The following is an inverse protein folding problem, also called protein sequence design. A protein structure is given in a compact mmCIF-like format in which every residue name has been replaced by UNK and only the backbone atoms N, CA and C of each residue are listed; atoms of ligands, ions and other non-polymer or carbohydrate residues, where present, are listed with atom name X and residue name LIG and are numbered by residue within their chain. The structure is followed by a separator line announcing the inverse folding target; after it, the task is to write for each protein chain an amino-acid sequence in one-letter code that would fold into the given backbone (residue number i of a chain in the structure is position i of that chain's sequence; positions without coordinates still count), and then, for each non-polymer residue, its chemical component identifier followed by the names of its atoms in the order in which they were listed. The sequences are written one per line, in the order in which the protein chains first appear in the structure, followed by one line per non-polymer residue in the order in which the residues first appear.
data_IF_654700729499
#
_entry.id   IF_654700729499
#
_cell.length_a   1.000
_cell.length_b   1.000
_cell.length_c   1.000
_cell.angle_alpha   90.00
_cell.angle_beta   90.00
_cell.angle_gamma   90.00
#
_symmetry.space_group_name_H-M   'P 1'
#
loop_
_entity.id
_entity.type
_entity.pdbx_description
1 polymer ?
#
# COMPACT_ATOMS: atom_id res chain seq x y z
N UNK A 1 3.31 -37.91 -9.07
CA UNK A 1 2.42 -37.24 -8.65
C UNK A 1 1.57 -35.75 -8.69
N UNK A 2 0.94 -35.47 -8.79
CA UNK A 2 0.79 -34.25 -8.98
C UNK A 2 0.70 -33.47 -8.33
N UNK A 3 1.70 -32.61 -8.30
CA UNK A 3 2.02 -31.92 -6.97
C UNK A 3 0.99 -30.24 -7.00
N UNK A 4 -0.08 -30.15 -7.53
CA UNK A 4 -1.15 -29.39 -7.14
C UNK A 4 -1.58 -29.63 -5.72
N UNK A 5 -2.17 -31.09 -5.60
CA UNK A 5 -3.03 -31.48 -3.96
C UNK A 5 -1.95 -31.14 -2.74
N UNK A 6 -0.51 -31.41 -3.08
CA UNK A 6 0.20 -31.25 -1.54
C UNK A 6 -0.21 -29.58 -0.68
N UNK A 7 -0.36 -28.49 -1.61
CA UNK A 7 -0.35 -27.17 -1.35
C UNK A 7 -1.71 -26.93 -0.57
N UNK A 8 -2.99 -27.60 -0.94
CA UNK A 8 -4.38 -27.39 -0.32
C UNK A 8 -4.53 -28.61 0.78
N UNK A 9 -4.12 -28.65 1.82
CA UNK A 9 -4.00 -28.92 2.74
C UNK A 9 -5.64 -29.31 3.46
N UNK A 10 -6.16 -28.44 3.34
CA UNK A 10 -8.14 -28.20 3.56
C UNK A 10 -8.88 -29.23 3.14
N UNK A 11 -8.07 -30.01 2.32
CA UNK A 11 -9.10 -31.17 1.08
C UNK A 11 -9.09 -32.03 2.12
N UNK A 12 -8.10 -32.66 3.46
CA UNK A 12 -8.07 -33.65 4.28
C UNK A 12 -8.40 -32.77 5.49
N UNK A 13 -8.13 -33.89 6.25
CA UNK A 13 -8.53 -33.69 8.09
C UNK A 13 -7.24 -32.87 8.47
N UNK A 14 -7.56 -31.98 9.31
CA UNK A 14 -6.77 -31.23 9.95
C UNK A 14 -5.71 -31.75 10.72
N UNK A 15 -4.15 -31.59 10.61
CA UNK A 15 -3.12 -32.02 11.50
C UNK A 15 -3.29 -31.71 13.17
N UNK A 16 -3.45 -33.21 13.78
CA UNK A 16 -3.79 -33.27 15.00
C UNK A 16 -2.02 -33.66 16.24
N UNK A 17 -1.27 -33.59 15.27
CA UNK A 17 0.31 -33.40 16.01
C UNK A 17 1.18 -32.28 15.38
N UNK A 18 1.97 -31.79 16.18
CA UNK A 18 3.11 -31.05 16.05
C UNK A 18 4.05 -31.65 14.76
N UNK A 19 4.46 -32.91 14.94
CA UNK A 19 5.10 -33.81 14.03
C UNK A 19 4.51 -33.72 12.65
N UNK A 20 3.43 -34.11 12.01
CA UNK A 20 2.65 -33.97 11.26
C UNK A 20 2.56 -32.63 10.49
N UNK A 21 2.52 -31.45 11.14
CA UNK A 21 2.79 -30.32 10.37
C UNK A 21 3.39 -29.82 10.44
N UNK A 22 4.97 -30.57 10.65
CA UNK A 22 6.45 -29.92 10.96
C UNK A 22 7.09 -30.78 9.50
N UNK A 23 6.35 -31.97 9.20
CA UNK A 23 6.84 -33.20 8.23
C UNK A 23 5.98 -32.25 6.89
N UNK A 24 5.02 -31.56 7.08
CA UNK A 24 4.41 -30.81 6.12
C UNK A 24 5.15 -30.14 5.58
N UNK A 25 5.37 -29.08 6.45
CA UNK A 25 6.02 -27.68 6.45
C UNK A 25 7.41 -27.68 5.65
N UNK A 26 8.08 -28.95 6.37
CA UNK A 26 10.09 -29.28 5.32
C UNK A 26 9.53 -30.24 3.94
N UNK A 27 8.48 -30.96 3.55
CA UNK A 27 7.95 -31.08 2.53
C UNK A 27 7.45 -29.90 1.50
N UNK A 28 6.56 -28.96 1.87
CA UNK A 28 6.84 -28.06 1.02
C UNK A 28 7.92 -27.30 0.78
N UNK A 29 8.69 -26.93 1.88
CA UNK A 29 10.16 -25.99 1.65
C UNK A 29 10.94 -26.46 0.80
N UNK A 30 11.20 -28.05 0.33
CA UNK A 30 11.77 -28.95 -0.45
C UNK A 30 11.49 -28.41 -1.57
N UNK A 31 9.84 -27.82 -2.11
CA UNK A 31 9.10 -27.83 -3.14
C UNK A 31 9.76 -25.75 -3.63
N UNK A 32 8.85 -25.24 -2.40
CA UNK A 32 8.40 -23.82 -2.39
C UNK A 32 9.50 -22.97 -1.49
N UNK A 33 9.65 -22.20 -2.27
CA UNK A 33 10.36 -21.05 -1.33
C UNK A 33 9.48 -19.95 -0.75
N UNK A 34 8.63 -19.99 -0.20
CA UNK A 34 7.48 -18.75 0.65
C UNK A 34 8.50 -17.42 1.17
N UNK A 35 8.07 -16.62 0.89
CA UNK A 35 8.42 -15.07 1.54
C UNK A 35 7.65 -14.60 2.50
N UNK A 36 6.59 -14.92 2.73
CA UNK A 36 5.41 -14.94 4.14
C UNK A 36 4.79 -15.97 4.58
N UNK A 37 4.68 -15.47 5.99
CA UNK A 37 3.48 -16.27 6.58
C UNK A 37 2.29 -15.64 7.06
N UNK A 38 1.56 -16.50 7.49
CA UNK A 38 0.26 -15.83 8.10
C UNK A 38 -0.72 -16.69 8.47
N UNK A 39 -2.10 -16.28 8.77
CA UNK A 39 -3.20 -16.98 9.31
C UNK A 39 -4.49 -15.95 8.78
N UNK A 40 -5.12 -16.77 8.37
CA UNK A 40 -6.49 -15.97 8.01
C UNK A 40 -7.53 -16.79 8.84
N UNK A 41 -8.70 -16.27 9.10
CA UNK A 41 -9.61 -16.89 10.22
C UNK A 41 -10.88 -15.65 9.59
N UNK A 42 -12.41 -16.31 9.46
CA UNK A 42 -13.77 -16.29 8.94
C UNK A 42 -14.26 -15.55 10.66
N UNK A 43 -15.70 -15.07 10.36
CA UNK A 43 -16.49 -14.75 11.72
C UNK A 43 -16.37 -15.22 13.07
N UNK A 44 -16.23 -14.88 14.03
CA UNK A 44 -15.86 -15.95 15.66
C UNK A 44 -15.23 -17.41 15.09
N UNK A 45 -13.90 -16.86 15.29
CA UNK A 45 -13.37 -18.37 14.49
C UNK A 45 -14.04 -19.37 14.11
N UNK A 46 -14.53 -19.62 13.09
CA UNK A 46 -14.98 -20.63 12.77
C UNK A 46 -14.08 -21.71 11.87
N UNK A 47 -13.39 -21.34 11.10
CA UNK A 47 -12.18 -21.90 10.63
C UNK A 47 -10.74 -20.95 10.63
N UNK A 48 -10.07 -21.00 11.26
CA UNK A 48 -8.34 -20.89 11.02
C UNK A 48 -7.69 -21.71 9.84
N UNK A 49 -7.22 -20.82 9.01
CA UNK A 49 -6.52 -20.96 7.94
C UNK A 49 -4.68 -20.71 7.76
N UNK A 50 -3.92 -21.80 7.85
CA UNK A 50 -2.25 -21.36 7.97
C UNK A 50 -2.00 -20.70 6.77
N UNK A 51 -1.39 -20.26 6.27
CA UNK A 51 -1.32 -19.10 4.50
C UNK A 51 0.34 -19.75 4.71
N UNK A 52 1.00 -19.92 3.44
CA UNK A 52 2.25 -19.34 3.06
C UNK A 52 2.06 -18.65 1.82
N UNK A 53 2.80 -17.23 1.78
CA UNK A 53 2.60 -16.78 0.75
C UNK A 53 4.18 -16.44 -0.15
N UNK A 54 3.71 -16.15 -1.06
CA UNK A 54 4.96 -15.29 -1.93
C UNK A 54 4.33 -15.15 -2.97
N UNK A 55 4.77 -13.57 -2.98
CA UNK A 55 4.67 -11.92 -3.71
C UNK A 55 3.38 -11.62 -3.06
N UNK A 56 3.00 -11.88 -1.64
CA UNK A 56 1.51 -11.79 -1.18
C UNK A 56 0.59 -12.21 -1.74
N UNK A 57 0.92 -13.36 -2.42
CA UNK A 57 -0.13 -14.39 -2.82
C UNK A 57 -0.02 -15.72 -2.02
N UNK A 58 -1.48 -16.15 -1.94
CA UNK A 58 -1.27 -17.64 -1.38
C UNK A 58 -0.92 -18.49 -2.02
N UNK A 59 0.14 -19.41 -1.74
CA UNK A 59 0.57 -20.48 -2.24
C UNK A 59 0.49 -21.67 -1.71
N UNK A 60 0.06 -21.38 -0.52
CA UNK A 60 -0.08 -23.30 0.55
C UNK A 60 -0.90 -22.60 1.46
N UNK A 61 -1.91 -23.54 1.63
CA UNK A 61 -2.67 -23.69 3.09
C UNK A 61 -3.12 -24.97 3.53
N UNK A 62 -3.29 -24.69 4.84
CA UNK A 62 -3.06 -25.80 5.58
C UNK A 62 -3.59 -25.45 7.09
N UNK A 63 -4.57 -26.33 7.50
CA UNK A 63 -5.30 -26.71 9.15
C UNK A 63 -4.49 -27.36 10.03
N UNK A 64 -4.69 -26.73 11.36
CA UNK A 64 -3.92 -27.10 12.72
C UNK A 64 -5.19 -27.44 13.59
N UNK A 65 -5.29 -28.63 14.50
CA UNK A 65 -6.13 -28.76 15.20
C UNK A 65 -4.72 -29.38 16.51
N UNK A 66 -4.10 -28.27 17.07
CA UNK A 66 -3.09 -28.49 17.77
C UNK A 66 -3.62 -27.41 19.20
N UNK A 67 -2.34 -28.12 20.10
CA UNK A 67 -2.70 -27.14 21.28
C UNK A 67 -1.89 -25.84 21.09
N UNK A 68 -2.35 -25.25 22.31
CA UNK A 68 -1.23 -23.54 21.94
C UNK A 68 -0.50 -23.28 21.36
N UNK A 69 0.65 -24.23 22.78
CA UNK A 69 2.37 -23.84 22.47
C UNK A 69 2.36 -24.62 20.91
N UNK A 70 2.45 -25.85 20.65
CA UNK A 70 2.54 -26.57 19.52
C UNK A 70 2.07 -25.49 18.01
N UNK A 71 0.96 -24.69 18.40
CA UNK A 71 0.36 -23.92 17.37
C UNK A 71 1.60 -22.46 16.98
N UNK A 72 1.82 -22.24 18.18
CA UNK A 72 2.84 -20.97 18.27
C UNK A 72 4.24 -21.74 17.68
N UNK A 73 4.34 -22.63 17.84
CA UNK A 73 6.01 -23.49 17.46
C UNK A 73 5.85 -23.68 15.78
N UNK A 74 4.55 -23.64 15.61
CA UNK A 74 4.39 -23.72 13.99
C UNK A 74 4.25 -23.15 13.47
N UNK A 75 3.97 -21.84 13.84
CA UNK A 75 3.87 -20.35 13.60
C UNK A 75 4.87 -19.76 13.23
N UNK A 76 5.90 -19.57 14.22
CA UNK A 76 7.25 -19.76 14.29
C UNK A 76 8.22 -20.14 12.99
N UNK A 77 7.89 -21.82 13.19
CA UNK A 77 8.62 -22.23 11.84
C UNK A 77 8.44 -21.78 10.37
N UNK A 78 6.88 -21.32 10.15
CA UNK A 78 6.67 -20.67 9.54
C UNK A 78 7.22 -19.25 8.91
N UNK A 79 7.29 -18.57 9.64
CA UNK A 79 7.97 -17.34 9.55
C UNK A 79 10.00 -17.89 9.15
N UNK A 80 10.40 -18.45 9.64
CA UNK A 80 11.41 -19.03 9.24
C UNK A 80 12.35 -17.95 10.03
N UNK A 81 13.66 -17.68 9.31
CA UNK A 81 14.55 -16.59 8.95
C UNK A 81 14.29 -15.34 8.26
N UNK A 82 13.03 -15.46 7.62
CA UNK A 82 13.17 -14.60 6.24
C UNK A 82 12.42 -12.87 6.55
N UNK A 83 11.35 -12.81 7.82
CA UNK A 83 10.89 -12.02 8.38
C UNK A 83 10.56 -12.30 9.33
N UNK A 84 9.99 -11.18 10.21
CA UNK A 84 10.14 -10.93 12.04
C UNK A 84 8.45 -10.78 12.04
N UNK A 85 7.89 -10.67 10.77
CA UNK A 85 6.46 -10.52 11.12
C UNK A 85 5.36 -11.93 10.35
N UNK A 86 4.76 -12.31 11.42
CA UNK A 86 3.40 -13.21 10.82
C UNK A 86 2.51 -12.64 10.36
N UNK A 87 1.72 -12.94 9.71
CA UNK A 87 0.88 -11.76 9.55
C UNK A 87 -0.62 -12.39 9.78
N UNK A 88 -1.80 -11.54 10.18
CA UNK A 88 -3.01 -11.79 10.38
C UNK A 88 -4.22 -10.92 9.90
N UNK A 89 -4.84 -12.20 9.41
CA UNK A 89 -6.16 -11.37 8.83
C UNK A 89 -7.58 -11.75 8.92
N UNK A 90 -8.38 -11.05 8.64
CA UNK A 90 -9.77 -11.40 8.77
C UNK A 90 -10.46 -10.65 7.52
N UNK A 91 -11.43 -11.45 7.07
CA UNK A 91 -12.69 -10.58 6.14
C UNK A 91 -14.36 -10.47 6.85
N UNK A 92 -13.95 -9.28 8.14
CA UNK A 92 -15.13 -9.55 9.40
C UNK A 92 -16.51 -9.36 8.05
N UNK A 93 -17.03 -10.13 8.97
CA UNK A 93 -18.65 -10.42 8.38
C UNK A 93 -18.85 -11.93 6.96
N UNK A 94 -17.79 -12.45 6.44
CA UNK A 94 -17.71 -12.90 6.08
C UNK A 94 -17.08 -14.46 6.65
N UNK A 95 -18.09 -15.62 6.18
CA UNK A 95 -17.53 -16.70 6.53
C UNK A 95 -17.19 -17.83 5.18
N UNK A 96 -16.08 -18.33 5.37
CA UNK A 96 -15.17 -19.58 4.71
C UNK A 96 -16.59 -20.44 4.11
N UNK A 97 -16.79 -20.70 2.76
CA UNK A 97 -18.09 -21.45 2.23
C UNK A 97 -16.75 -22.55 2.46
N UNK A 98 -17.05 -24.07 2.50
CA UNK A 98 -16.54 -25.74 2.19
C UNK A 98 -15.41 -25.57 0.94
N UNK A 99 -16.24 -24.92 -0.25
CA UNK A 99 -15.60 -25.20 -1.45
C UNK A 99 -14.43 -23.89 -1.37
N UNK A 100 -14.18 -22.63 -0.87
CA UNK A 100 -13.85 -21.75 -0.89
C UNK A 100 -12.56 -22.09 -0.26
N UNK A 101 -12.17 -22.91 0.66
CA UNK A 101 -10.90 -23.08 1.43
C UNK A 101 -10.34 -24.29 0.56
N UNK A 102 -11.25 -25.02 -0.19
CA UNK A 102 -9.92 -26.12 -1.81
C UNK A 102 -9.43 -25.40 -2.00
N UNK A 103 -9.92 -24.00 -2.52
CA UNK A 103 -9.82 -23.31 -3.59
C UNK A 103 -8.42 -22.07 -3.59
N UNK A 104 -7.30 -22.02 -3.90
CA UNK A 104 -6.19 -21.14 -3.91
C UNK A 104 -6.93 -19.96 -4.61
N UNK A 105 -7.19 -20.36 -5.27
CA UNK A 105 -8.03 -18.96 -6.21
C UNK A 105 -8.82 -18.31 -5.60
N UNK A 106 -9.94 -18.91 -4.50
CA UNK A 106 -10.87 -18.43 -3.83
C UNK A 106 -10.34 -17.73 -2.95
N UNK A 107 -9.37 -18.31 -2.15
CA UNK A 107 -8.69 -18.14 -0.77
C UNK A 107 -7.98 -16.84 -1.25
N UNK A 108 -7.36 -16.57 -2.66
CA UNK A 108 -6.56 -15.46 -2.69
C UNK A 108 -7.49 -14.43 -3.00
N UNK A 109 -8.70 -14.47 -3.45
CA UNK A 109 -9.89 -13.64 -3.24
C UNK A 109 -10.28 -13.05 -2.03
N UNK A 110 -10.71 -13.57 -0.73
CA UNK A 110 -10.49 -13.34 0.06
C UNK A 110 -9.41 -12.40 0.73
N UNK A 111 -8.58 -13.28 0.63
CA UNK A 111 -7.46 -12.59 0.93
C UNK A 111 -7.07 -11.21 0.39
N UNK A 112 -7.25 -10.81 -0.77
CA UNK A 112 -7.43 -9.48 -1.21
C UNK A 112 -7.91 -8.26 -0.41
N UNK A 113 -9.05 -9.03 -0.38
CA UNK A 113 -10.49 -7.80 0.35
C UNK A 113 -9.79 -7.88 2.33
N UNK A 114 -9.06 -8.85 2.93
CA UNK A 114 -8.93 -9.30 4.01
C UNK A 114 -8.28 -7.74 4.42
N UNK A 115 -8.56 -7.79 6.27
CA UNK A 115 -8.24 -6.81 6.89
C UNK A 115 -7.08 -7.50 7.62
N UNK A 116 -5.62 -6.82 7.33
CA UNK A 116 -4.70 -7.71 8.10
C UNK A 116 -3.88 -7.01 8.95
N UNK A 117 -2.78 -7.42 9.99
CA UNK A 117 -1.89 -6.19 10.56
C UNK A 117 -0.52 -7.47 10.35
N UNK A 118 0.52 -6.63 10.95
CA UNK A 118 1.78 -7.91 11.06
C UNK A 118 1.83 -8.15 12.90
N UNK A 119 2.15 -9.19 13.04
CA UNK A 119 2.55 -9.44 14.62
C UNK A 119 3.59 -10.08 14.35
N UNK A 120 4.65 -9.91 15.41
CA UNK A 120 6.05 -10.02 16.08
C UNK A 120 5.76 -11.53 16.69
N UNK A 121 6.68 -11.92 16.49
CA UNK A 121 7.13 -13.91 16.48
C UNK A 121 7.04 -13.57 18.50
N UNK A 122 7.36 -12.63 18.77
CA UNK A 122 6.68 -12.74 20.57
C UNK A 122 5.25 -12.73 21.10
N UNK A 123 4.56 -12.01 20.19
CA UNK A 123 3.38 -11.63 20.41
C UNK A 123 2.18 -13.00 19.77
N UNK A 124 2.51 -13.56 19.36
CA UNK A 124 2.24 -15.21 18.83
C UNK A 124 0.94 -15.96 19.59
N UNK A 125 1.47 -16.11 21.18
CA UNK A 125 0.91 -16.46 22.10
C UNK A 125 -0.34 -15.54 22.31
N UNK A 126 -0.14 -14.36 22.64
CA UNK A 126 -1.30 -13.58 23.13
C UNK A 126 -2.46 -13.80 21.64
N UNK A 127 -2.16 -13.84 20.59
CA UNK A 127 -2.86 -13.62 19.51
C UNK A 127 -3.72 -15.03 19.26
N UNK A 128 -3.03 -16.18 19.54
CA UNK A 128 -3.12 -17.33 19.72
C UNK A 128 -4.26 -17.89 20.83
N UNK A 129 -4.22 -17.28 21.66
CA UNK A 129 -4.85 -17.92 22.98
C UNK A 129 -6.23 -16.91 22.85
N UNK A 130 -5.72 -15.88 21.88
CA UNK A 130 -7.42 -14.44 21.59
C UNK A 130 -8.58 -15.54 20.62
N UNK A 131 -7.75 -15.94 19.50
CA UNK A 131 -8.49 -16.57 18.83
C UNK A 131 -8.86 -18.08 19.30
N UNK A 132 -8.47 -18.66 20.52
CA UNK A 132 -8.86 -19.89 20.65
C UNK A 132 -9.76 -19.83 21.69
N UNK A 133 -9.51 -18.99 22.47
CA UNK A 133 -11.15 -18.18 23.84
C UNK A 133 -12.36 -18.09 23.10
N UNK A 134 -12.12 -17.80 21.82
CA UNK A 134 -13.31 -16.68 21.26
C UNK A 134 -14.01 -16.11 21.71
N UNK A 135 -13.77 -15.34 23.09
CA UNK A 135 -14.41 -14.74 23.86
C UNK A 135 -14.05 -13.04 23.25
N UNK A 136 -14.64 -12.09 22.47
CA UNK A 136 -14.67 -11.19 22.22
C UNK A 136 -14.51 -10.04 23.73
N UNK A 137 -13.58 -9.49 23.51
CA UNK A 137 -12.66 -8.67 24.61
C UNK A 137 -14.05 -7.34 24.61
N UNK A 138 -13.97 -6.91 25.86
CA UNK A 138 -15.00 -5.93 26.06
C UNK A 138 -14.16 -4.84 26.61
N UNK A 139 -14.36 -3.58 25.59
CA UNK A 139 -14.01 -2.50 25.67
C UNK A 139 -13.25 -2.07 24.03
N UNK A 140 -12.96 -0.95 23.69
CA UNK A 140 -12.29 -0.06 22.74
C UNK A 140 -10.79 -0.59 23.19
N UNK A 141 -9.71 -0.48 21.58
CA UNK A 141 -8.47 -0.92 21.88
C UNK A 141 -7.85 0.89 22.17
N UNK A 142 -6.96 0.84 21.62
CA UNK A 142 -6.11 2.29 21.74
C UNK A 142 -6.35 3.44 21.47
N UNK A 143 -7.01 4.54 22.12
CA UNK A 143 -7.79 5.79 21.89
C UNK A 143 -6.55 6.34 20.26
N UNK A 144 -7.57 6.72 19.63
CA UNK A 144 -6.43 7.88 18.56
C UNK A 144 -5.94 8.54 18.50
N UNK A 145 -4.41 8.51 18.67
CA UNK A 145 -3.17 9.54 18.90
C UNK A 145 -3.62 10.60 17.90
N UNK A 146 -2.85 11.64 18.38
CA UNK A 146 -2.48 13.15 18.16
C UNK A 146 -1.95 12.89 16.29
N UNK A 147 -0.97 12.29 16.54
CA UNK A 147 -0.11 11.90 15.20
C UNK A 147 -1.14 11.49 13.81
N UNK A 148 -1.97 10.28 14.89
CA UNK A 148 -2.66 9.37 14.01
C UNK A 148 -4.14 10.62 13.32
N UNK A 149 -4.40 11.15 14.60
CA UNK A 149 -5.93 12.16 13.84
C UNK A 149 -5.27 13.12 13.14
N UNK A 150 -3.89 13.82 12.81
CA UNK A 150 -3.64 14.65 11.68
C UNK A 150 -2.98 14.03 10.43
N UNK A 151 -2.80 12.66 10.79
CA UNK A 151 -2.69 12.21 9.20
C UNK A 151 -4.41 11.93 8.66
N UNK A 152 -4.83 11.49 9.61
CA UNK A 152 -6.48 11.40 8.74
C UNK A 152 -7.22 12.40 8.16
N UNK A 153 -6.93 13.26 8.97
CA UNK A 153 -7.69 14.82 8.52
C UNK A 153 -6.55 15.23 7.61
N UNK A 154 -5.51 14.87 6.93
CA UNK A 154 -5.00 15.60 6.33
C UNK A 154 -5.30 14.58 4.78
N UNK A 155 -5.16 13.76 4.93
CA UNK A 155 -5.78 12.73 3.75
C UNK A 155 -7.26 13.05 3.59
N UNK A 156 -8.14 13.34 4.77
CA UNK A 156 -9.80 13.94 4.35
C UNK A 156 -9.73 15.46 3.52
N UNK A 157 -8.62 16.01 3.89
CA UNK A 157 -9.11 17.41 3.09
C UNK A 157 -9.86 18.34 3.88
N UNK A 158 -10.35 17.37 5.05
CA UNK A 158 -11.58 18.31 5.61
C UNK A 158 -13.17 18.03 5.06
N UNK A 159 -12.94 16.69 4.34
CA UNK A 159 -14.33 16.20 3.49
C UNK A 159 -14.44 15.03 4.34
N UNK A 160 -15.72 14.82 4.05
CA UNK A 160 -16.50 13.67 4.53
C UNK A 160 -15.74 12.28 3.71
N UNK A 161 -15.32 11.11 3.50
CA UNK A 161 -15.00 10.69 2.61
C UNK A 161 -15.56 9.30 2.11
N UNK A 162 -17.17 9.50 2.64
CA UNK A 162 -18.30 8.53 1.85
C UNK A 162 -18.47 9.08 0.39
N UNK A 163 -18.65 7.94 -0.11
CA UNK A 163 -18.45 7.68 -2.01
C UNK A 163 -19.86 8.50 -2.29
N UNK A 164 -18.92 9.50 -3.01
CA UNK A 164 -20.12 10.84 -3.70
C UNK A 164 -20.86 12.04 -2.76
N UNK A 165 -20.09 12.02 -1.16
CA UNK A 165 -20.45 13.14 -0.19
C UNK A 165 -19.40 14.46 -0.57
N UNK A 166 -18.33 14.12 -0.09
CA UNK A 166 -17.20 15.06 -0.36
C UNK A 166 -17.53 16.41 0.53
N UNK A 167 -18.55 16.61 1.45
CA UNK A 167 -19.25 17.91 1.66
C UNK A 167 -17.97 18.29 2.77
N UNK A 168 -17.53 19.59 2.84
CA UNK A 168 -16.75 20.59 4.07
C UNK A 168 -17.33 20.34 5.41
N UNK A 169 -16.70 19.60 6.22
CA UNK A 169 -16.41 19.69 7.37
C UNK A 169 -15.61 20.50 8.51
N UNK A 170 -15.36 21.30 7.70
CA UNK A 170 -14.56 22.40 8.71
C UNK A 170 -15.74 23.78 8.70
N UNK A 171 -16.92 23.88 8.22
CA UNK A 171 -18.20 24.79 8.00
C UNK A 171 -19.39 24.18 8.02
N UNK A 172 -20.03 24.99 8.93
CA UNK A 172 -21.51 24.93 8.85
C UNK A 172 -21.94 25.42 8.06
N UNK A 173 -22.72 24.92 6.37
CA UNK A 173 -22.94 26.12 5.36
C UNK A 173 -24.39 26.31 5.41
N UNK A 174 -24.87 26.32 6.74
CA UNK A 174 -26.24 27.30 7.31
C UNK A 174 -25.72 28.32 7.18
N UNK A 175 -25.03 28.38 8.83
CA UNK A 175 -24.82 29.34 9.30
C UNK A 175 -23.47 29.76 8.84
N UNK A 176 -22.97 29.22 8.34
CA UNK A 176 -21.07 29.80 7.88
C UNK A 176 -20.14 30.07 8.68
N UNK A 177 -21.09 29.31 10.17
CA UNK A 177 -19.87 29.13 11.13
C UNK A 177 -18.86 28.20 11.05
N UNK A 178 -17.33 28.45 11.04
CA UNK A 178 -16.13 27.33 10.98
C UNK A 178 -16.32 26.81 12.09
N UNK A 179 -15.72 25.53 12.15
CA UNK A 179 -15.94 24.56 13.15
C UNK A 179 -15.29 23.33 12.92
N UNK A 180 -14.89 22.40 14.04
CA UNK A 180 -14.86 20.61 13.26
C UNK A 180 -16.07 19.90 13.69
N UNK A 181 -16.85 19.60 12.19
CA UNK A 181 -17.99 19.17 12.28
C UNK A 181 -17.38 17.10 11.23
N UNK A 182 -15.74 17.11 12.03
CA UNK A 182 -15.61 15.73 11.29
C UNK A 182 -15.87 14.85 12.65
N UNK A 183 -16.31 13.06 12.17
CA UNK A 183 -15.99 12.33 12.76
C UNK A 183 -15.70 11.47 12.58
N UNK A 184 -14.75 10.67 13.49
CA UNK A 184 -13.68 9.88 12.93
C UNK A 184 -13.94 8.67 12.95
N UNK A 185 -14.50 7.32 11.73
CA UNK A 185 -14.97 6.18 11.95
C UNK A 185 -13.67 5.41 11.63
N UNK A 186 -13.88 4.07 12.07
CA UNK A 186 -13.00 3.04 12.34
C UNK A 186 -13.46 1.83 10.71
N UNK A 187 -12.46 1.59 10.19
CA UNK A 187 -12.92 0.63 9.03
C UNK A 187 -12.85 -0.98 9.75
N UNK A 188 -12.15 -1.41 10.42
CA UNK A 188 -12.62 -2.28 11.65
C UNK A 188 -12.39 -1.38 12.82
N UNK A 189 -13.56 -1.80 13.52
CA UNK A 189 -14.08 -1.11 14.74
C UNK A 189 -12.76 -1.27 15.93
N UNK A 190 -12.72 0.05 16.74
CA UNK A 190 -11.77 -0.52 17.43
C UNK A 190 -12.06 -1.49 18.63
N UNK A 191 -13.65 -2.04 18.88
CA UNK A 191 -13.76 -2.85 19.81
C UNK A 191 -14.31 -4.11 18.90
N UNK A 192 -13.80 -5.20 19.38
CA UNK A 192 -14.40 -6.73 18.90
C UNK A 192 -15.81 -6.49 18.88
N UNK A 193 -16.68 -6.41 19.51
CA UNK A 193 -18.09 -6.03 20.05
C UNK A 193 -18.35 -5.05 19.00
N UNK A 194 -17.50 -4.13 18.51
CA UNK A 194 -18.12 -3.06 17.17
C UNK A 194 -18.99 -4.01 16.04
N UNK A 195 -19.04 -3.17 15.47
CA UNK A 195 -19.92 -3.24 13.55
C UNK A 195 -19.50 -4.18 12.77
N UNK A 196 -18.22 -4.25 13.15
CA UNK A 196 -16.78 -4.53 12.57
C UNK A 196 -15.66 -4.97 13.02
N UNK A 197 -15.91 -5.34 14.30
CA UNK A 197 -15.39 -5.67 15.56
C UNK A 197 -14.75 -7.29 15.06
N UNK A 198 -13.04 -7.15 15.44
CA UNK A 198 -12.55 -8.45 14.96
C UNK A 198 -11.66 -9.02 15.77
N UNK A 199 -11.66 -9.92 16.48
CA UNK A 199 -10.59 -10.39 17.62
C UNK A 199 -8.88 -10.27 17.27
N UNK A 200 -8.34 -9.81 17.95
CA UNK A 200 -7.08 -9.23 18.01
C UNK A 200 -7.09 -8.00 17.02
N UNK A 201 -7.30 -8.38 15.81
CA UNK A 201 -7.23 -6.76 14.58
C UNK A 201 -7.91 -5.89 15.56
N UNK A 202 -8.90 -5.37 15.86
CA UNK A 202 -9.50 -4.66 16.04
C UNK A 202 -8.88 -3.88 17.58
N UNK A 203 -7.76 -4.42 17.92
CA UNK A 203 -6.93 -3.84 19.28
C UNK A 203 -6.12 -3.23 18.38
N UNK A 204 -5.29 -4.01 17.26
CA UNK A 204 -4.19 -3.78 16.40
C UNK A 204 -4.29 -2.44 15.69
N UNK A 205 -5.39 -2.65 15.03
CA UNK A 205 -6.09 -1.36 13.90
C UNK A 205 -6.43 -0.60 14.81
N UNK A 206 -6.62 -0.07 15.72
CA UNK A 206 -7.34 1.13 16.64
C UNK A 206 -7.20 2.35 16.07
N UNK A 207 -5.72 2.31 16.18
CA UNK A 207 -5.14 3.87 16.45
C UNK A 207 -4.19 4.18 15.06
N UNK A 208 -4.13 2.81 13.88
CA UNK A 208 -3.60 2.91 12.54
C UNK A 208 -4.57 3.64 11.52
N UNK A 209 -3.56 4.57 10.81
CA UNK A 209 -4.32 6.31 10.13
C UNK A 209 -4.88 5.27 9.10
N UNK A 210 -4.72 4.17 8.36
CA UNK A 210 -5.34 3.44 7.23
C UNK A 210 -6.78 2.50 7.22
N UNK A 211 -6.92 2.40 8.87
CA UNK A 211 -8.19 1.96 8.98
C UNK A 211 -9.13 3.23 10.07
N UNK A 212 -8.61 4.31 9.22
CA UNK A 212 -9.86 5.53 10.25
C UNK A 212 -10.07 6.59 8.94
N UNK A 213 -11.29 6.74 8.31
CA UNK A 213 -11.59 7.63 7.65
C UNK A 213 -12.71 9.12 8.22
N UNK A 214 -12.41 10.04 8.06
CA UNK A 214 -13.18 10.94 7.93
C UNK A 214 -14.59 10.81 7.04
N UNK A 215 -15.85 11.04 8.75
CA UNK A 215 -17.87 11.55 7.84
C UNK A 215 -17.91 12.06 8.08
N UNK A 216 -19.19 12.60 7.69
CA UNK A 216 -20.37 13.86 8.60
C UNK A 216 -21.31 12.77 9.05
N UNK A 217 -21.50 13.31 10.43
CA UNK A 217 -22.72 12.46 11.08
C UNK A 217 -23.58 12.08 10.71
N UNK A 218 -24.21 11.66 9.32
CA UNK A 218 -24.99 11.38 8.51
C UNK A 218 -24.47 9.92 8.30
N UNK A 219 -23.66 10.03 7.57
CA UNK A 219 -22.59 9.26 7.17
C UNK A 219 -22.04 7.99 7.84
N UNK A 220 -21.66 8.77 9.13
CA UNK A 220 -21.40 7.72 10.46
C UNK A 220 -22.06 7.13 10.96
N UNK A 221 -23.46 7.51 10.88
CA UNK A 221 -24.58 6.90 11.62
C UNK A 221 -25.22 5.85 10.61
N UNK A 222 -25.18 6.52 9.05
CA UNK A 222 -25.27 5.38 8.10
C UNK A 222 -24.47 3.90 8.54
N UNK A 223 -23.22 3.83 8.21
CA UNK A 223 -22.03 2.99 8.28
C UNK A 223 -21.87 2.36 9.74
N UNK A 224 -21.98 2.98 10.72
CA UNK A 224 -21.94 2.61 12.52
C UNK A 224 -23.16 1.99 13.16
N UNK A 225 -24.65 2.50 12.13
CA UNK A 225 -25.63 2.27 12.57
C UNK A 225 -26.69 2.02 12.31
N UNK A 226 -27.20 2.32 10.74
CA UNK A 226 -28.63 1.95 10.60
C UNK A 226 -28.18 0.70 9.43
N UNK A 227 -26.99 1.07 8.78
CA UNK A 227 -26.79 -0.03 7.29
C UNK A 227 -25.66 -1.00 7.63
N UNK A 228 -25.48 -1.06 9.17
CA UNK A 228 -23.88 -2.05 8.71
C UNK A 228 -23.12 -3.10 7.88
N UNK A 229 -24.45 -4.06 7.74
CA UNK A 229 -24.02 -5.05 6.82
C UNK A 229 -24.23 -4.94 5.41
N UNK A 230 -24.44 -3.47 5.16
CA UNK A 230 -24.55 -2.66 3.44
C UNK A 230 -22.76 -2.12 3.61
N UNK A 231 -22.26 -2.00 4.46
CA UNK A 231 -21.01 -1.02 4.65
C UNK A 231 -19.80 -1.99 5.65
N UNK A 232 -19.50 -3.52 5.01
CA UNK A 232 -18.27 -4.09 5.81
C UNK A 232 -17.25 -3.74 5.73
N UNK A 233 -16.12 -3.54 6.81
CA UNK A 233 -14.97 -3.25 5.94
C UNK A 233 -13.92 -3.35 4.96
N UNK A 234 -14.15 -3.73 3.99
CA UNK A 234 -13.50 -4.07 2.74
C UNK A 234 -14.55 -2.73 1.79
N UNK A 235 -15.09 -2.40 2.25
CA UNK A 235 -16.06 -1.28 1.46
C UNK A 235 -15.65 0.12 1.67
N UNK A 236 -15.87 -0.09 3.31
CA UNK A 236 -15.20 1.43 3.48
C UNK A 236 -13.29 1.60 3.52
N UNK A 237 -13.10 0.60 3.60
CA UNK A 237 -11.82 0.26 2.79
C UNK A 237 -11.40 1.04 1.85
N UNK A 238 -12.11 0.36 0.63
CA UNK A 238 -12.05 0.85 -0.41
C UNK A 238 -12.74 2.27 -0.36
N UNK A 239 -13.48 2.97 0.17
CA UNK A 239 -14.53 4.51 -0.22
C UNK A 239 -13.09 5.14 0.35
N UNK A 240 -12.29 4.78 1.49
CA UNK A 240 -11.21 5.75 1.73
C UNK A 240 -9.71 5.89 0.88
N UNK A 241 -9.59 4.78 0.19
CA UNK A 241 -8.72 4.07 -0.85
C UNK A 241 -9.10 5.09 -2.11
N UNK A 242 -10.37 5.02 -2.56
CA UNK A 242 -10.68 5.55 -3.67
C UNK A 242 -10.81 7.38 -3.63
N UNK A 243 -11.59 7.89 -2.34
CA UNK A 243 -10.95 9.12 -1.78
C UNK A 243 -9.85 9.73 -1.41
N UNK A 244 -8.57 9.50 -0.97
CA UNK A 244 -7.19 10.31 -1.26
C UNK A 244 -6.82 9.69 -2.29
N UNK A 245 -6.97 8.70 -3.05
CA UNK A 245 -6.63 8.45 -5.01
C UNK A 245 -6.79 9.61 -5.53
N UNK A 246 -8.57 9.90 -5.33
CA UNK A 246 -8.72 10.86 -6.17
C UNK A 246 -8.59 12.51 -5.37
N UNK A 247 -8.48 12.79 -4.28
CA UNK A 247 -8.00 13.78 -3.92
C UNK A 247 -6.56 13.88 -4.26
N UNK A 248 -5.77 13.02 -4.17
CA UNK A 248 -4.42 12.81 -4.81
C UNK A 248 -4.28 13.33 -6.31
N UNK A 249 -4.68 12.41 -6.81
CA UNK A 249 -5.00 13.13 -8.61
C UNK A 249 -5.62 14.46 -8.96
N UNK A 250 -6.63 15.09 -8.30
CA UNK A 250 -7.11 16.14 -8.32
C UNK A 250 -5.98 17.20 -7.81
N UNK A 251 -5.06 17.18 -6.58
CA UNK A 251 -4.01 17.97 -6.27
C UNK A 251 -2.61 18.37 -6.97
N UNK A 252 -2.44 16.63 -7.63
CA UNK A 252 -1.40 16.43 -8.72
C UNK A 252 -1.68 17.34 -10.14
N UNK A 253 -2.71 17.92 -10.09
CA UNK A 253 -3.36 18.14 -11.69
C UNK A 253 -2.99 19.91 -11.01
N UNK A 254 -2.78 20.22 -10.35
CA UNK A 254 -2.51 21.62 -9.83
C UNK A 254 -1.12 21.58 -9.84
N UNK A 255 -0.48 20.55 -10.07
CA UNK A 255 1.55 20.87 -10.23
C UNK A 255 1.47 21.47 -12.03
N UNK A 256 2.77 22.09 -11.80
CA UNK A 256 3.10 22.60 -13.42
C UNK A 256 3.58 21.58 -13.99
N UNK A 257 3.80 21.31 -15.74
CA UNK A 257 3.67 20.25 -16.10
C UNK A 257 5.42 20.14 -15.96
N UNK A 258 5.51 18.62 -16.02
CA UNK A 258 6.80 17.93 -16.31
C UNK A 258 7.64 18.30 -17.58
N UNK A 259 9.16 18.64 -17.36
CA UNK A 259 9.60 19.01 -18.67
C UNK A 259 11.45 18.39 -18.49
N UNK A 260 11.50 17.17 -19.02
CA UNK A 260 13.31 17.42 -19.17
C UNK A 260 13.90 18.75 -19.27
N UNK A 261 15.08 18.83 -18.85
CA UNK A 261 15.94 19.72 -18.61
C UNK A 261 17.55 19.60 -19.44
N UNK A 262 17.41 20.42 -20.13
CA UNK A 262 18.94 19.90 -20.67
C UNK A 262 19.55 21.33 -20.10
N UNK A 263 20.93 20.69 -19.88
CA UNK A 263 22.23 21.73 -19.18
C UNK A 263 23.39 21.25 -20.35
N UNK A 264 23.43 22.60 -21.01
CA UNK A 264 24.89 22.91 -22.18
C UNK A 264 25.64 23.66 -21.17
N UNK A 265 27.49 22.96 -20.97
CA UNK A 265 27.98 23.32 -20.37
C UNK A 265 29.30 23.37 -20.91
N UNK A 266 30.00 24.75 -21.29
CA UNK A 266 30.84 25.21 -22.10
C UNK A 266 32.18 26.13 -21.46
N UNK A 267 33.48 25.26 -20.99
CA UNK A 267 33.91 25.97 -20.48
C UNK A 267 34.07 27.15 -20.98
N UNK A 268 34.58 28.84 -20.15
CA UNK A 268 35.05 29.94 -20.11
C UNK A 268 35.97 30.14 -19.57
N UNK A 269 37.67 30.18 -20.38
CA UNK A 269 38.56 29.93 -19.71
C UNK A 269 38.98 28.41 -19.13
N UNK A 270 40.60 28.50 -18.48
CA UNK A 270 40.82 27.64 -17.29
C UNK A 270 39.85 26.82 -16.78
N UNK A 271 38.71 27.15 -16.20
CA UNK A 271 37.84 27.36 -14.95
C UNK A 271 36.78 25.87 -15.20
N UNK A 272 36.91 24.80 -14.33
CA UNK A 272 35.80 24.03 -14.02
C UNK A 272 34.71 23.98 -13.66
N UNK A 273 33.84 23.65 -15.13
CA UNK A 273 32.55 23.84 -14.32
C UNK A 273 31.72 22.74 -13.88
N UNK A 274 30.70 23.25 -12.92
CA UNK A 274 30.05 22.33 -12.08
C UNK A 274 28.40 22.00 -12.91
N UNK A 275 27.63 21.02 -12.92
CA UNK A 275 26.71 20.93 -13.55
C UNK A 275 25.70 21.90 -12.11
N UNK A 276 24.14 22.21 -13.16
CA UNK A 276 23.52 23.06 -12.06
C UNK A 276 23.00 22.19 -11.27
N UNK A 277 22.66 22.49 -10.19
CA UNK A 277 21.87 21.87 -9.03
C UNK A 277 20.32 21.71 -9.27
N UNK A 278 19.41 20.88 -8.40
CA UNK A 278 17.76 20.76 -8.66
C UNK A 278 17.37 22.56 -8.89
N UNK A 279 17.77 23.15 -7.63
CA UNK A 279 17.22 24.15 -7.13
C UNK A 279 17.49 25.58 -8.39
N UNK A 280 18.65 25.03 -9.08
CA UNK A 280 18.93 26.03 -10.17
C UNK A 280 18.71 25.90 -11.56
N UNK A 281 17.97 24.33 -11.83
CA UNK A 281 16.97 23.65 -12.56
C UNK A 281 15.60 24.07 -12.58
N UNK A 282 15.09 23.97 -11.10
CA UNK A 282 13.73 24.41 -10.79
C UNK A 282 13.38 26.14 -10.82
N UNK A 283 14.77 26.86 -11.21
CA UNK A 283 14.56 28.63 -10.94
C UNK A 283 14.46 28.70 -12.52
N UNK A 284 14.80 27.71 -12.94
CA UNK A 284 15.22 28.53 -14.99
C UNK A 284 13.72 27.91 -15.41
N UNK A 285 12.85 27.07 -14.77
CA UNK A 285 11.96 26.44 -15.26
C UNK A 285 10.39 27.49 -14.79
N UNK A 286 10.58 28.03 -14.06
CA UNK A 286 10.32 29.18 -12.86
C UNK A 286 9.12 30.01 -14.05
N UNK A 287 9.82 30.66 -14.93
CA UNK A 287 9.32 31.36 -15.65
C UNK A 287 8.34 30.65 -17.02
N UNK A 288 8.18 29.53 -17.08
CA UNK A 288 7.79 28.76 -18.10
C UNK A 288 6.33 28.12 -17.19
N UNK A 289 6.16 28.22 -15.89
CA UNK A 289 4.99 27.52 -15.28
C UNK A 289 5.68 26.22 -15.14
N UNK A 290 7.03 25.33 -15.56
CA UNK A 290 7.24 24.32 -15.58
C UNK A 290 7.75 23.42 -14.64
N UNK A 291 8.29 21.99 -14.23
CA UNK A 291 8.67 21.55 -13.71
C UNK A 291 9.59 20.73 -13.97
N UNK A 292 11.03 20.55 -13.42
CA UNK A 292 11.79 19.48 -13.75
C UNK A 292 11.25 17.96 -13.34
N UNK A 293 11.33 17.10 -14.72
CA UNK A 293 10.94 15.65 -14.38
C UNK A 293 11.74 14.74 -13.94
N UNK A 294 12.66 15.49 -13.51
CA UNK A 294 14.10 14.87 -13.11
C UNK A 294 14.85 14.20 -14.19
N UNK A 295 14.64 13.84 -15.64
CA UNK A 295 15.53 14.05 -16.83
C UNK A 295 16.56 14.88 -17.07
N UNK A 296 17.46 14.59 -16.44
CA UNK A 296 18.53 15.66 -17.04
C UNK A 296 19.50 15.38 -18.08
N UNK A 297 19.93 16.12 -18.83
CA UNK A 297 20.98 15.74 -20.18
C UNK A 297 22.15 16.64 -20.17
N UNK A 298 22.99 16.25 -19.42
CA UNK A 298 24.18 17.50 -19.56
C UNK A 298 24.73 17.39 -20.85
N UNK A 299 24.84 18.13 -21.63
CA UNK A 299 25.78 18.41 -22.87
C UNK A 299 26.95 19.08 -22.56
N UNK A 300 28.11 18.21 -22.32
CA UNK A 300 29.44 18.97 -21.69
C UNK A 300 30.78 18.75 -22.95
N UNK A 301 30.45 19.99 -23.43
CA UNK A 301 31.79 19.82 -24.39
C UNK A 301 33.43 19.54 -23.85
N UNK A 302 33.98 18.81 -24.38
CA UNK A 302 35.63 18.69 -23.90
C UNK A 302 36.40 19.05 -24.33
N UNK A 303 36.19 18.47 -26.15
CA UNK A 303 37.31 19.49 -26.92
C UNK A 303 38.19 20.44 -26.86
N UNK A 304 39.47 20.26 -26.65
CA UNK A 304 40.27 21.56 -26.72
C UNK A 304 40.61 22.01 -27.82
N UNK A 305 39.93 20.61 -29.21
CA UNK A 305 40.18 21.67 -30.45
C UNK A 305 39.21 22.87 -31.14
N UNK A 306 38.06 22.79 -29.96
CA UNK A 306 37.33 24.00 -30.44
C UNK A 306 37.86 25.28 -29.47
N UNK A 307 39.25 25.10 -28.48
CA UNK A 307 39.02 26.17 -27.90
C UNK A 307 40.13 26.88 -28.48
N UNK A 308 40.69 26.79 -29.37
CA UNK A 308 41.79 26.95 -30.59
C UNK A 308 41.20 27.39 -31.59
N UNK A 309 39.62 27.33 -31.79
CA UNK A 309 39.20 27.84 -33.24
C UNK A 309 38.65 29.05 -32.96
N UNK A 310 38.45 30.09 -33.93
CA UNK A 310 37.94 31.57 -34.10
C UNK A 310 36.23 31.39 -33.16
N UNK A 311 36.12 32.67 -32.46
CA UNK A 311 34.80 32.47 -32.22
C UNK A 311 33.63 32.13 -33.08
N UNK A 312 33.58 32.83 -33.77
CA UNK A 312 32.35 32.16 -34.93
C UNK A 312 32.16 31.10 -35.33
N UNK A 313 33.25 30.15 -35.77
CA UNK A 313 33.90 29.18 -36.44
C UNK A 313 33.11 27.62 -34.85
N UNK A 314 33.62 28.18 -33.52
CA UNK A 314 33.30 27.55 -32.73
C UNK A 314 31.59 27.76 -32.04
N UNK A 315 31.18 28.79 -32.25
CA UNK A 315 29.41 28.70 -32.10
C UNK A 315 28.93 27.77 -33.04
N UNK A 316 29.33 28.15 -34.54
CA UNK A 316 28.43 26.93 -35.29
C UNK A 316 28.78 25.66 -34.99
N UNK A 317 30.09 25.10 -34.95
CA UNK A 317 30.56 23.79 -34.38
C UNK A 317 29.50 23.31 -33.18
N UNK A 318 29.32 24.05 -32.54
CA UNK A 318 28.46 23.79 -31.10
C UNK A 318 27.48 23.88 -31.16
N UNK A 319 26.25 24.80 -31.85
CA UNK A 319 25.00 25.09 -32.16
C UNK A 319 24.32 23.31 -33.39
N UNK A 320 25.59 22.96 -33.58
CA UNK A 320 25.21 21.34 -34.55
C UNK A 320 25.42 20.66 -33.43
N UNK A 321 26.17 20.51 -32.71
CA UNK A 321 26.61 19.61 -31.59
C UNK A 321 25.41 19.69 -30.41
N UNK A 322 25.33 20.81 -30.16
CA UNK A 322 23.84 20.53 -29.21
C UNK A 322 22.37 19.95 -30.28
N UNK A 323 22.75 20.16 -31.47
CA UNK A 323 21.59 19.71 -32.10
C UNK A 323 21.47 18.35 -32.45
N UNK A 324 22.72 18.10 -32.34
CA UNK A 324 22.90 16.17 -32.89
C UNK A 324 22.53 15.03 -31.36
N UNK A 325 23.27 16.18 -30.73
CA UNK A 325 22.90 15.84 -28.51
C UNK A 325 21.28 15.35 -28.87
N UNK A 326 20.50 16.87 -28.78
CA UNK A 326 19.22 16.84 -28.34
C UNK A 326 18.41 15.86 -29.39
N UNK A 327 18.90 15.26 -31.02
CA UNK A 327 18.55 14.51 -32.00
C UNK A 327 18.31 13.45 -31.57
N UNK A 328 19.38 12.94 -30.84
CA UNK A 328 19.59 11.75 -29.97
C UNK A 328 18.76 11.31 -29.04
N UNK A 329 18.86 11.95 -28.51
CA UNK A 329 17.56 12.50 -26.74
C UNK A 329 16.39 12.24 -27.14
N UNK A 330 15.43 13.09 -28.34
CA UNK A 330 14.51 12.99 -28.76
C UNK A 330 14.07 12.06 -29.55
N UNK A 331 15.09 10.63 -29.53
CA UNK A 331 14.92 9.91 -30.71
C UNK A 331 14.42 10.13 -32.14
N UNK A 332 15.08 11.15 -32.13
CA UNK A 332 14.82 11.77 -33.68
C UNK A 332 16.18 10.98 -34.55
N UNK A 333 14.86 10.48 -35.74
CA UNK A 333 15.37 9.68 -37.18
C UNK A 333 15.21 10.89 -37.82
N UNK A 334 16.20 11.16 -39.19
CA UNK A 334 15.08 12.20 -39.85
C UNK A 334 14.17 12.04 -40.96
N UNK A 335 14.28 11.11 -40.75
CA UNK A 335 12.80 10.41 -41.58
C UNK A 335 11.12 10.53 -41.12
N UNK A 336 11.03 11.07 -39.93
CA UNK A 336 10.02 11.57 -38.54
C UNK A 336 9.66 13.36 -39.31
N UNK A 337 10.91 13.98 -40.28
CA UNK A 337 10.62 15.31 -40.55
C UNK A 337 9.21 16.07 -41.13
N UNK A 338 8.85 15.24 -41.82
CA UNK A 338 7.71 15.00 -43.21
C UNK A 338 6.48 14.96 -42.91
N UNK A 339 5.86 16.21 -41.77
CA UNK A 339 4.40 16.22 -41.40
C UNK A 339 3.89 17.16 -40.39
N UNK A 340 4.13 18.02 -40.33
CA UNK A 340 3.39 18.69 -39.41
C UNK A 340 4.02 21.01 -40.19
N UNK A 341 2.77 21.39 -41.51
CA UNK A 341 2.39 22.54 -42.03
C UNK A 341 1.70 23.57 -40.76
#
# INVERSE_FOLDING_TARGET
MNCGNTLIQTTEKPFSTLKQATEFLELVGSELAWTGAGVIYDKEPGAILFLLLVDEAIVCVFRCALALDDTVAIATLMVGSTTDEFIIASTPGLSFPHDDVRSLEKLNEHWGIAQSAGVSIAELHNLFDSLFKSILTKGRGANIKTDTRNQVLLDSHGRCMFDGCSVDLTIDHLTGKTGNYKTLAHNVASSEQGARGVVYLSNELSNKPENILVLCDVHHRLVDSVAKAEYPAHVITDMRSRFCNQAKNLLDSMRYEPMPAICVCWPVRDDQFSLPTEQQIAESLKPLKARWSGEFLPIVEKDETLRSMDQADRWRVSVHGVGIAFSDYVGYSEEKALRVY
#
